data_IF_571064615460
#
_entry.id   IF_571064615460
#
_cell.length_a   1.000
_cell.length_b   1.000
_cell.length_c   1.000
_cell.angle_alpha   90.00
_cell.angle_beta   90.00
_cell.angle_gamma   90.00
#
_symmetry.space_group_name_H-M   'P 1'
#
loop_
_entity.id
_entity.type
_entity.pdbx_description
1 polymer ?
#
# COMPACT_ATOMS: atom_id res chain seq x y z
N UNK A 1 -5.74 -22.29 -8.48
CA UNK A 1 -4.33 -22.13 -7.32
C UNK A 1 -5.27 -21.28 -6.22
N UNK A 2 -5.66 -21.92 -5.39
CA UNK A 2 -5.82 -21.34 -3.54
C UNK A 2 -5.07 -19.99 -3.43
N UNK A 3 -5.83 -19.29 -2.36
CA UNK A 3 -5.47 -18.00 -1.99
C UNK A 3 -4.40 -18.07 -1.30
N UNK A 4 -4.12 -19.76 -0.67
CA UNK A 4 -2.57 -19.44 -0.15
C UNK A 4 -1.29 -19.51 -0.89
N UNK A 5 -1.56 -20.18 -2.09
CA UNK A 5 -0.85 -20.34 -3.24
C UNK A 5 -0.39 -19.26 -4.10
N UNK A 6 -1.54 -18.58 -3.97
CA UNK A 6 -1.28 -16.88 -4.35
C UNK A 6 -0.46 -16.04 -3.74
N UNK A 7 -0.27 -16.40 -2.27
CA UNK A 7 0.43 -15.17 -1.62
C UNK A 7 1.55 -16.17 -1.60
N UNK A 8 1.93 -17.48 -1.97
CA UNK A 8 3.09 -17.83 -1.71
C UNK A 8 4.15 -17.70 -3.21
N UNK A 9 3.24 -17.67 -4.10
CA UNK A 9 3.89 -16.95 -5.35
C UNK A 9 4.49 -15.60 -5.45
N UNK A 10 3.40 -15.16 -4.33
CA UNK A 10 4.26 -13.35 -4.75
C UNK A 10 5.00 -13.04 -3.37
N UNK A 11 5.21 -13.92 -2.43
CA UNK A 11 6.24 -13.77 -1.74
C UNK A 11 7.86 -14.45 -2.31
N UNK A 12 7.77 -15.69 -2.94
CA UNK A 12 8.55 -16.18 -3.86
C UNK A 12 8.86 -14.76 -5.09
N UNK A 13 8.20 -14.23 -5.20
CA UNK A 13 8.42 -13.47 -6.54
C UNK A 13 9.21 -12.07 -6.02
N UNK A 14 8.69 -11.28 -4.49
CA UNK A 14 9.63 -10.36 -3.83
C UNK A 14 10.71 -10.85 -3.32
N UNK A 15 11.20 -12.29 -2.74
CA UNK A 15 12.09 -12.68 -2.69
C UNK A 15 13.53 -12.67 -4.04
N UNK A 16 12.59 -13.72 -4.85
CA UNK A 16 13.42 -13.24 -6.13
C UNK A 16 13.68 -11.94 -7.07
N UNK A 17 13.23 -10.93 -6.60
CA UNK A 17 13.28 -9.48 -6.95
C UNK A 17 14.30 -8.77 -6.06
N UNK A 18 14.32 -9.08 -4.30
CA UNK A 18 15.36 -8.23 -3.93
C UNK A 18 16.58 -9.46 -4.16
N UNK A 19 16.19 -10.26 -4.85
CA UNK A 19 18.10 -10.95 -5.22
C UNK A 19 18.45 -10.82 -6.75
N UNK A 20 17.64 -9.66 -7.04
CA UNK A 20 18.08 -9.58 -9.03
C UNK A 20 17.70 -10.94 -9.65
N UNK A 21 16.58 -11.95 -9.65
CA UNK A 21 16.93 -12.53 -10.20
C UNK A 21 15.82 -12.71 -11.25
N UNK A 22 14.76 -11.58 -11.24
CA UNK A 22 14.11 -11.67 -12.38
C UNK A 22 13.75 -10.14 -12.50
N UNK A 23 13.26 -9.59 -13.39
CA UNK A 23 13.18 -8.27 -14.24
C UNK A 23 11.90 -7.84 -13.58
N UNK A 24 11.45 -6.73 -13.82
CA UNK A 24 10.06 -5.34 -13.14
C UNK A 24 9.35 -6.37 -14.53
N UNK A 25 9.61 -6.54 -15.89
CA UNK A 25 8.32 -7.85 -16.78
C UNK A 25 7.69 -9.05 -16.17
N UNK A 26 8.76 -9.76 -15.72
CA UNK A 26 7.96 -10.33 -14.90
C UNK A 26 7.29 -10.43 -13.80
N UNK A 27 7.35 -9.41 -12.82
CA UNK A 27 6.47 -9.15 -12.13
C UNK A 27 5.26 -8.36 -12.47
N UNK A 28 5.65 -8.13 -13.54
CA UNK A 28 4.07 -7.54 -14.09
C UNK A 28 2.93 -9.08 -14.41
N UNK A 29 3.60 -9.59 -14.84
CA UNK A 29 2.98 -10.70 -15.72
C UNK A 29 2.48 -11.86 -14.37
N UNK A 30 3.53 -11.96 -13.47
CA UNK A 30 3.17 -12.37 -12.29
C UNK A 30 1.39 -11.71 -11.08
N UNK A 31 1.95 -10.48 -10.89
CA UNK A 31 0.59 -9.59 -10.55
C UNK A 31 -0.49 -10.17 -11.99
N UNK A 32 -0.36 -9.95 -13.16
CA UNK A 32 -1.52 -10.08 -13.75
C UNK A 32 -2.24 -10.94 -13.33
N UNK A 33 -1.24 -12.48 -13.52
CA UNK A 33 -2.08 -13.77 -13.32
C UNK A 33 -2.24 -13.76 -11.77
N UNK A 34 -2.08 -13.20 -10.77
CA UNK A 34 -2.43 -13.46 -9.36
C UNK A 34 -3.81 -12.54 -9.28
N UNK A 35 -3.76 -11.66 -9.88
CA UNK A 35 -5.15 -10.68 -10.09
C UNK A 35 -6.52 -11.62 -10.43
N UNK A 36 -6.08 -11.72 -11.54
CA UNK A 36 -6.82 -12.66 -12.58
C UNK A 36 -7.46 -14.11 -12.06
N UNK A 37 -6.85 -14.43 -11.26
CA UNK A 37 -6.99 -15.41 -10.36
C UNK A 37 -8.28 -14.96 -8.88
N UNK A 38 -7.39 -14.10 -8.52
CA UNK A 38 -7.88 -13.32 -7.39
C UNK A 38 -9.32 -13.16 -7.35
N UNK A 39 -9.87 -12.59 -9.17
CA UNK A 39 -11.30 -12.29 -9.46
C UNK A 39 -11.96 -13.53 -9.84
N UNK A 40 -11.60 -14.81 -9.05
CA UNK A 40 -12.13 -15.67 -9.27
C UNK A 40 -13.15 -16.86 -8.14
N UNK A 41 -12.07 -15.94 -7.13
CA UNK A 41 -12.24 -16.42 -5.83
C UNK A 41 -13.19 -15.73 -5.30
N UNK A 42 -14.57 -16.31 -4.79
CA UNK A 42 -15.59 -15.87 -3.52
C UNK A 42 -15.00 -14.93 -2.14
N UNK A 43 -15.02 -13.80 -2.07
CA UNK A 43 -13.90 -12.52 -1.25
C UNK A 43 -15.17 -12.41 -0.65
N UNK A 44 -14.91 -12.65 1.15
CA UNK A 44 -15.30 -11.49 2.21
C UNK A 44 -14.31 -10.91 2.13
N UNK A 45 -14.58 -9.83 2.63
CA UNK A 45 -13.29 -8.73 2.90
C UNK A 45 -13.19 -8.25 4.30
N UNK A 46 -11.59 -8.79 4.67
CA UNK A 46 -11.70 -8.40 6.25
C UNK A 46 -12.20 -7.10 6.97
N UNK A 47 -12.06 -5.68 5.70
CA UNK A 47 -12.43 -4.77 5.96
C UNK A 47 -13.35 -3.84 5.51
N UNK A 48 -14.14 -3.34 5.97
CA UNK A 48 -15.18 -2.28 5.50
C UNK A 48 -14.94 -1.54 4.58
N UNK A 49 -14.36 -0.97 5.08
CA UNK A 49 -13.43 0.48 4.04
C UNK A 49 -12.45 0.20 3.01
N UNK A 50 -11.82 1.01 1.69
CA UNK A 50 -10.76 0.08 1.66
C UNK A 50 -9.37 0.95 1.78
N UNK A 51 -8.35 -0.09 2.24
CA UNK A 51 -6.90 0.49 2.28
C UNK A 51 -6.59 1.06 0.87
N UNK A 52 -6.62 2.71 1.21
CA UNK A 52 -6.01 3.51 -0.29
C UNK A 52 -4.06 3.11 -0.36
N UNK A 53 -3.92 2.81 -1.74
CA UNK A 53 -2.68 2.81 -2.14
C UNK A 53 -2.31 3.58 -2.57
N UNK A 54 -1.49 4.60 -2.82
CA UNK A 54 -0.97 5.62 -3.56
C UNK A 54 0.38 5.66 -4.24
N UNK A 55 0.66 5.73 -5.27
CA UNK A 55 1.55 5.93 -6.03
C UNK A 55 1.99 7.13 -6.39
N UNK A 56 3.87 7.81 -6.70
CA UNK A 56 3.53 8.85 -7.28
C UNK A 56 4.39 9.08 -8.71
N UNK A 57 3.90 8.88 -9.49
CA UNK A 57 3.81 8.97 -10.65
C UNK A 57 2.75 9.10 -12.13
N UNK A 58 3.35 9.72 -13.12
CA UNK A 58 1.70 9.61 -13.92
C UNK A 58 1.27 8.08 -14.54
N UNK A 59 2.20 6.75 -14.54
CA UNK A 59 2.12 5.69 -14.33
C UNK A 59 2.28 4.93 -13.79
N UNK A 60 1.37 3.89 -13.35
CA UNK A 60 1.03 3.07 -12.14
C UNK A 60 2.57 2.47 -11.79
N UNK A 61 3.29 2.07 -10.81
CA UNK A 61 4.24 2.01 -10.41
C UNK A 61 4.46 0.26 -10.20
N UNK A 62 5.41 -0.32 -10.25
CA UNK A 62 5.36 -1.88 -9.88
C UNK A 62 5.22 -1.98 -8.27
N UNK A 63 6.04 -1.04 -7.98
CA UNK A 63 5.93 -1.43 -6.02
C UNK A 63 4.41 -1.09 -5.73
N UNK A 64 3.43 0.04 -6.47
CA UNK A 64 2.06 -0.32 -5.89
C UNK A 64 1.47 -1.41 -6.44
N UNK A 65 1.59 -1.79 -7.55
CA UNK A 65 0.42 -2.84 -7.86
C UNK A 65 0.81 -4.25 -7.11
N UNK A 66 2.19 -4.27 -6.76
CA UNK A 66 2.59 -5.38 -5.94
C UNK A 66 1.88 -5.25 -4.75
N UNK A 67 2.16 -4.15 -3.78
CA UNK A 67 1.81 -3.80 -2.50
C UNK A 67 0.13 -4.07 -2.33
N UNK A 68 -0.61 -3.64 -3.81
CA UNK A 68 -2.17 -3.81 -3.45
C UNK A 68 -2.74 -5.29 -3.89
N UNK A 69 -1.96 -6.10 -4.84
CA UNK A 69 -2.00 -7.32 -5.27
C UNK A 69 -1.97 -7.83 -3.84
N UNK A 70 -0.95 -7.80 -3.41
CA UNK A 70 -0.38 -8.67 -1.92
C UNK A 70 -1.17 -8.35 -0.80
N UNK A 71 -1.99 -7.40 -0.70
CA UNK A 71 -2.91 -7.12 0.25
C UNK A 71 -4.08 -8.15 -0.05
N UNK A 72 -4.62 -7.63 -1.37
CA UNK A 72 -5.63 -8.14 -1.87
C UNK A 72 -5.99 -9.78 -1.92
N UNK A 73 -4.32 -10.15 -1.97
CA UNK A 73 -4.48 -11.46 -1.62
C UNK A 73 -4.73 -12.38 -0.32
N UNK A 74 -4.43 -11.07 0.89
CA UNK A 74 -4.75 -11.24 1.96
C UNK A 74 -5.92 -11.10 2.59
N UNK A 75 -7.01 -10.98 1.68
CA UNK A 75 -8.62 -10.48 2.01
C UNK A 75 -9.00 -8.93 2.14
N UNK A 76 -7.87 -8.32 1.89
CA UNK A 76 -8.16 -6.82 2.34
C UNK A 76 -9.04 -6.10 0.38
N UNK A 77 -9.63 -5.51 1.10
CA UNK A 77 -10.41 -4.35 0.10
C UNK A 77 -9.10 -3.25 0.06
N UNK A 78 -8.56 -2.60 -1.41
CA UNK A 78 -8.01 -1.85 -1.36
C UNK A 78 -8.75 -0.70 -2.67
N UNK A 79 -8.13 0.38 -3.26
CA UNK A 79 -7.91 1.32 -3.68
C UNK A 79 -6.44 1.92 -4.29
N UNK A 80 -6.52 2.07 -5.50
CA UNK A 80 -5.29 2.76 -6.13
C UNK A 80 -5.50 4.05 -6.60
N UNK A 81 -4.50 4.76 -6.11
CA UNK A 81 -4.71 6.76 -6.31
C UNK A 81 -3.39 7.04 -7.09
N UNK A 82 -3.14 7.51 -7.90
CA UNK A 82 -2.21 8.18 -8.44
C UNK A 82 -2.31 9.88 -8.11
N UNK A 83 -0.61 9.88 -7.98
CA UNK A 83 -0.51 11.75 -7.60
C UNK A 83 0.59 11.55 -8.34
N UNK A 84 0.14 12.75 -8.83
CA UNK A 84 1.12 13.54 -10.36
C UNK A 84 1.55 14.72 -9.39
N UNK A 85 0.93 15.79 -9.07
CA UNK A 85 0.85 16.82 -8.61
C UNK A 85 -0.09 17.01 -7.13
N UNK A 86 0.27 18.21 -6.39
CA UNK A 86 -0.30 18.27 -5.10
C UNK A 86 -1.75 18.46 -5.21
N UNK A 87 -1.88 19.06 -5.86
CA UNK A 87 -3.64 19.19 -6.61
C UNK A 87 -4.36 17.90 -6.44
N UNK A 88 -3.64 16.93 -6.98
CA UNK A 88 -3.99 15.36 -6.63
C UNK A 88 -4.06 15.01 -4.93
N UNK A 89 -3.39 15.16 -4.47
CA UNK A 89 -3.19 15.16 -2.70
C UNK A 89 -4.49 15.70 -2.20
N UNK A 90 -4.66 17.00 -2.52
CA UNK A 90 -5.87 17.90 -2.04
C UNK A 90 -7.07 17.20 -2.68
N UNK A 91 -7.10 16.59 -3.73
CA UNK A 91 -8.55 16.20 -4.13
C UNK A 91 -8.78 15.13 -2.82
N UNK A 92 -7.95 14.36 -2.73
CA UNK A 92 -8.25 12.88 -2.29
C UNK A 92 -8.32 12.97 -0.89
N UNK A 93 -7.31 13.84 -0.09
CA UNK A 93 -7.64 14.63 1.23
C UNK A 93 -9.43 14.84 1.30
N UNK A 94 -9.80 15.69 0.43
CA UNK A 94 -11.20 16.04 0.81
C UNK A 94 -11.80 14.99 0.06
N UNK A 95 -11.83 13.78 -0.44
CA UNK A 95 -12.57 12.61 -0.54
C UNK A 95 -12.23 12.12 0.77
N UNK A 96 -11.23 12.28 0.91
CA UNK A 96 -11.25 11.10 2.16
C UNK A 96 -11.81 11.46 3.65
N UNK A 97 -12.01 13.01 3.85
CA UNK A 97 -12.95 13.84 4.73
C UNK A 97 -13.94 13.20 4.56
N UNK A 98 -14.99 12.99 3.61
CA UNK A 98 -16.21 12.53 3.38
C UNK A 98 -16.12 11.14 3.42
N UNK A 99 -15.20 10.52 3.19
CA UNK A 99 -15.64 8.96 3.16
C UNK A 99 -13.92 8.18 3.62
N UNK A 100 -13.73 7.84 4.99
CA UNK A 100 -12.80 7.78 5.40
C UNK A 100 -12.21 6.20 4.91
N UNK A 101 -10.53 6.11 4.65
CA UNK A 101 -10.36 4.95 3.97
C UNK A 101 -9.58 4.51 5.41
N UNK A 102 -9.76 3.04 5.51
CA UNK A 102 -9.27 2.48 6.64
C UNK A 102 -8.03 2.79 6.79
N UNK A 103 -6.95 2.60 6.19
CA UNK A 103 -5.30 2.93 6.45
C UNK A 103 -4.90 3.18 4.88
N UNK A 104 -4.57 3.84 4.95
CA UNK A 104 -3.27 4.78 4.14
C UNK A 104 -2.01 4.23 3.55
N UNK A 105 -1.52 4.04 2.14
CA UNK A 105 -0.19 3.26 2.48
C UNK A 105 0.29 3.54 1.01
N UNK A 106 1.56 4.97 1.22
CA UNK A 106 2.00 5.82 0.46
C UNK A 106 3.39 5.10 -0.06
N UNK A 107 3.31 4.17 -1.55
CA UNK A 107 4.97 3.94 -2.59
C UNK A 107 5.16 4.86 -3.46
N UNK A 108 6.22 5.58 -2.59
CA UNK A 108 7.41 6.32 -3.29
C UNK A 108 8.39 5.66 -3.83
N UNK A 109 8.11 6.80 -5.29
CA UNK A 109 8.72 6.25 -6.57
C UNK A 109 9.58 7.38 -6.37
N UNK A 110 9.13 8.54 -6.30
CA UNK A 110 10.31 9.81 -6.57
C UNK A 110 10.75 10.82 -4.74
N UNK A 111 11.83 10.93 -5.41
CA UNK A 111 12.47 11.85 -4.00
C UNK A 111 11.24 13.06 -3.77
N UNK A 112 10.53 13.79 -4.61
CA UNK A 112 9.92 15.23 -4.66
C UNK A 112 9.04 14.93 -3.97
N UNK A 113 8.27 14.30 -3.86
CA UNK A 113 6.74 13.82 -3.20
C UNK A 113 6.74 13.72 -1.75
N UNK A 114 8.15 13.63 -1.18
CA UNK A 114 8.32 13.40 0.51
C UNK A 114 8.25 14.35 0.85
N UNK A 115 8.18 15.73 0.41
CA UNK A 115 8.16 17.08 1.19
C UNK A 115 6.45 17.51 1.01
N UNK A 116 6.07 17.09 -0.11
CA UNK A 116 4.71 17.53 -0.22
C UNK A 116 3.56 16.63 0.76
N UNK A 117 4.04 15.16 1.02
CA UNK A 117 3.62 14.59 2.06
C UNK A 117 3.61 15.02 3.29
N UNK A 118 4.81 15.35 3.19
CA UNK A 118 5.39 16.17 4.64
C UNK A 118 4.17 17.23 5.28
N UNK A 119 4.28 17.96 4.12
CA UNK A 119 3.39 19.32 4.53
C UNK A 119 1.82 19.51 4.92
N UNK A 120 1.16 18.09 4.16
CA UNK A 120 0.24 17.46 5.22
C UNK A 120 -0.18 16.80 5.63
N UNK A 121 1.03 16.73 6.54
CA UNK A 121 1.13 15.08 7.33
C UNK A 121 0.01 15.22 8.61
N UNK A 122 -0.53 16.51 9.13
CA UNK A 122 -1.08 16.65 9.96
C UNK A 122 -2.64 16.69 9.42
N UNK A 123 -2.66 16.75 8.38
CA UNK A 123 -4.22 16.93 7.66
C UNK A 123 -4.73 15.12 7.45
N UNK A 124 -3.42 14.41 6.79
CA UNK A 124 -3.65 12.88 6.62
C UNK A 124 -3.76 12.37 8.04
N UNK A 125 -3.04 13.11 9.34
CA UNK A 125 -3.49 12.15 10.52
C UNK A 125 -4.42 12.45 11.26
N UNK A 126 -5.40 13.59 10.64
CA UNK A 126 -6.73 13.85 11.03
C UNK A 126 -7.75 12.73 10.37
N UNK A 127 -7.37 12.55 9.31
CA UNK A 127 -8.26 11.15 8.44
C UNK A 127 -8.24 9.84 9.82
N UNK A 128 -6.81 9.39 9.25
CA UNK A 128 -6.41 8.57 10.02
C UNK A 128 -5.21 8.09 10.39
N UNK A 129 -5.18 7.28 11.72
CA UNK A 129 -4.09 7.13 12.55
C UNK A 129 -3.22 5.55 11.68
N UNK A 130 -3.50 5.29 10.61
CA UNK A 130 -3.27 4.00 9.97
C UNK A 130 -2.41 4.38 8.56
N UNK A 131 -1.22 5.54 8.58
CA UNK A 131 -0.58 5.88 7.84
C UNK A 131 0.89 5.05 7.37
N UNK A 132 1.09 4.44 6.65
CA UNK A 132 2.10 3.80 6.16
C UNK A 132 2.87 4.29 4.57
N UNK A 133 4.27 4.12 4.75
CA UNK A 133 5.37 4.41 3.78
C UNK A 133 6.01 3.56 3.51
N UNK A 134 6.70 3.42 2.44
CA UNK A 134 7.45 2.80 1.75
C UNK A 134 8.09 2.81 -0.04
N UNK A 135 8.44 2.56 0.02
CA UNK A 135 9.00 2.34 -1.75
C UNK A 135 10.54 2.89 -1.80
N UNK A 136 11.58 2.44 -3.31
CA UNK A 136 12.34 2.57 -3.35
C UNK A 136 13.54 3.81 -2.81
N UNK A 137 12.73 4.91 -2.72
CA UNK A 137 13.33 6.17 -2.21
C UNK A 137 14.32 5.86 -1.15
N UNK A 138 13.06 5.18 -0.18
CA UNK A 138 13.82 5.01 1.41
C UNK A 138 15.13 3.81 1.35
N UNK A 139 15.24 3.19 0.48
CA UNK A 139 16.29 2.36 0.29
C UNK A 139 17.79 2.89 -0.16
N UNK A 140 17.43 3.70 -1.22
CA UNK A 140 18.41 4.89 -1.47
C UNK A 140 19.14 5.82 -0.58
N UNK A 141 18.11 6.54 0.14
CA UNK A 141 18.07 7.46 0.99
C UNK A 141 17.36 6.76 2.60
N UNK A 142 17.94 6.63 3.58
CA UNK A 142 17.10 6.16 4.84
C UNK A 142 16.82 7.40 5.86
N UNK A 143 17.66 8.38 5.40
CA UNK A 143 17.06 9.88 6.55
C UNK A 143 15.77 10.76 5.78
N UNK A 144 15.29 10.15 4.87
CA UNK A 144 14.10 10.67 4.55
C UNK A 144 12.51 10.35 5.40
N UNK A 145 13.08 9.15 6.02
CA UNK A 145 12.12 8.49 7.57
C UNK A 145 11.70 10.05 8.01
N UNK A 146 12.71 10.54 8.41
CA UNK A 146 12.80 11.77 9.93
C UNK A 146 11.83 12.84 8.93
N UNK A 147 11.68 12.66 7.74
CA UNK A 147 10.73 13.88 7.67
C UNK A 147 9.08 13.54 7.72
N UNK A 148 8.79 12.38 8.28
CA UNK A 148 7.43 11.90 8.53
C UNK A 148 7.35 10.92 9.63
N UNK A 149 7.61 11.80 10.65
CA UNK A 149 8.03 10.91 11.80
C UNK A 149 6.95 10.44 12.78
N UNK A 150 5.84 10.45 12.12
CA UNK A 150 4.14 9.47 12.21
C UNK A 150 4.07 8.70 11.81
N UNK A 151 4.34 8.74 10.78
CA UNK A 151 4.09 7.85 10.03
C UNK A 151 5.10 6.14 9.60
N UNK A 152 4.21 4.80 9.50
CA UNK A 152 5.16 3.63 10.05
C UNK A 152 5.65 3.34 8.81
N UNK A 153 7.09 2.94 8.96
CA UNK A 153 7.53 2.26 7.83
C UNK A 153 7.85 0.49 7.64
N UNK A 154 6.85 -0.02 7.73
CA UNK A 154 6.78 -1.30 7.36
C UNK A 154 8.57 -2.02 6.86
N UNK A 155 8.80 -3.22 7.40
CA UNK A 155 10.14 -4.04 6.87
C UNK A 155 10.16 -4.66 5.81
N UNK A 156 8.37 -5.01 5.03
CA UNK A 156 8.26 -5.52 4.22
C UNK A 156 6.61 -5.74 3.83
N UNK A 157 6.47 -6.24 3.08
CA UNK A 157 4.85 -6.37 2.84
C UNK A 157 4.15 -7.36 4.00
N UNK A 158 4.99 -8.40 4.15
CA UNK A 158 3.68 -9.35 5.11
C UNK A 158 4.17 -8.63 6.18
N UNK A 159 5.03 -7.93 6.93
CA UNK A 159 4.96 -6.91 7.92
C UNK A 159 3.70 -5.79 7.71
N UNK A 160 3.47 -5.30 6.58
CA UNK A 160 2.42 -4.07 6.59
C UNK A 160 1.06 -4.63 6.67
N UNK A 161 0.92 -5.85 6.06
CA UNK A 161 -0.34 -6.96 6.12
C UNK A 161 -0.44 -7.24 7.35
N UNK A 162 0.54 -7.25 8.22
CA UNK A 162 0.40 -7.80 9.79
C UNK A 162 -0.13 -6.35 10.72
N UNK A 163 0.49 -5.68 10.14
CA UNK A 163 0.48 -4.30 10.83
C UNK A 163 -0.94 -3.43 10.81
N UNK A 164 -1.52 -3.96 9.35
CA UNK A 164 -3.02 -3.42 9.32
C UNK A 164 -3.83 -4.44 9.93
N UNK A 165 -3.65 -5.55 9.90
CA UNK A 165 -4.93 -6.47 10.88
C UNK A 165 -4.73 -6.73 12.02
N UNK A 166 -3.56 -6.47 12.52
CA UNK A 166 -3.77 -6.41 14.01
C UNK A 166 -4.18 -5.23 14.72
N UNK A 167 -3.62 -3.91 13.68
CA UNK A 167 -5.31 -3.04 14.19
C UNK A 167 -6.50 -2.91 13.82
N UNK A 168 -6.86 -4.04 12.60
CA UNK A 168 -8.24 -4.00 12.97
C UNK A 168 -9.04 -4.83 14.10
N UNK A 169 -7.93 -5.75 14.54
CA UNK A 169 -8.60 -6.54 15.71
C UNK A 169 -8.71 -6.01 17.07
N UNK A 170 -7.84 -4.81 17.10
CA UNK A 170 -7.99 -3.45 18.04
C UNK A 170 -9.39 -2.84 17.93
N UNK A 171 -9.46 -2.59 16.60
CA UNK A 171 -10.33 -1.66 16.65
C UNK A 171 -12.18 -2.31 16.83
N UNK A 172 -12.39 -3.57 16.46
CA UNK A 172 -13.09 -4.67 16.49
C UNK A 172 -13.74 -4.70 18.36
N UNK A 173 -12.47 -5.03 19.34
CA UNK A 173 -12.87 -5.02 20.44
C UNK A 173 -13.14 -3.61 21.26
N UNK A 174 -13.42 -2.70 20.55
CA UNK A 174 -13.77 -1.25 21.27
C UNK A 174 -15.12 -1.08 20.74
N UNK A 175 -15.50 -1.73 19.77
CA UNK A 175 -16.62 -1.57 19.27
C UNK A 175 -18.29 -2.30 20.27
N UNK A 176 -18.10 -3.26 21.25
CA UNK A 176 -18.08 -3.67 22.02
C UNK A 176 -18.78 -3.38 23.50
#
# INVERSE_FOLDING_TARGET
>A
MSQPELVSLLDNTIYSWNHREIRPSHILYIIEHVNQRLGTLDKAYLNAEPVSVCYFSALQTVGALLVQTYLETKGFKTELHGITANTDLELLINKWNCKKPDSIVFSFSAFQFIYSIQSYSDELLKITDDIFAGGVVFNLDESLKDLLPRFVFPADLTDLAKLIDGRYLCKSKKSE
#
